data_IF_545769703689
#
_entry.id   IF_545769703689
#
_cell.length_a   1.000
_cell.length_b   1.000
_cell.length_c   1.000
_cell.angle_alpha   90.00
_cell.angle_beta   90.00
_cell.angle_gamma   90.00
#
_symmetry.space_group_name_H-M   'P 1'
#
loop_
_entity.id
_entity.type
_entity.pdbx_description
1 polymer ?
#
# COMPACT_ATOMS: atom_id res chain seq x y z
N UNK A 1 0.37 -52.79 36.59
CA UNK A 1 -0.31 -53.74 36.76
C UNK A 1 -1.91 -53.05 36.47
N UNK A 2 -2.29 -53.12 35.00
CA UNK A 2 -3.16 -53.98 34.89
C UNK A 2 -3.57 -53.72 33.07
N UNK A 3 -3.42 -54.40 32.34
CA UNK A 3 -3.55 -54.31 30.98
C UNK A 3 -5.57 -54.59 30.74
N UNK A 4 -5.78 -54.01 29.13
CA UNK A 4 -6.42 -54.90 28.87
C UNK A 4 -6.58 -54.32 27.54
N UNK A 5 -6.29 -54.89 26.49
CA UNK A 5 -6.96 -56.07 25.93
C UNK A 5 -7.68 -55.40 24.56
N UNK A 6 -7.16 -55.67 23.13
CA UNK A 6 -7.89 -55.55 22.08
C UNK A 6 -8.49 -56.19 21.73
N UNK A 7 -9.85 -55.64 20.98
CA UNK A 7 -10.21 -56.15 20.15
C UNK A 7 -10.26 -55.91 18.47
N UNK A 8 -9.95 -56.46 18.01
CA UNK A 8 -10.22 -56.82 16.24
C UNK A 8 -11.46 -57.14 15.40
N UNK A 9 -12.20 -56.52 15.03
CA UNK A 9 -13.35 -57.00 14.32
C UNK A 9 -13.08 -56.65 12.65
N UNK A 10 -13.00 -57.34 12.08
CA UNK A 10 -13.00 -57.39 10.37
C UNK A 10 -13.96 -58.03 10.44
N UNK A 11 -15.04 -57.19 8.97
CA UNK A 11 -16.17 -57.92 8.13
C UNK A 11 -15.88 -57.21 6.94
N UNK A 12 -15.75 -57.89 5.92
CA UNK A 12 -16.06 -58.13 4.85
C UNK A 12 -17.31 -57.37 4.12
N UNK A 13 -16.15 -56.85 2.76
CA UNK A 13 -16.69 -56.81 1.13
C UNK A 13 -18.58 -56.89 1.01
N UNK A 14 -18.86 -56.23 0.20
CA UNK A 14 -19.69 -56.15 -0.66
C UNK A 14 -19.65 -55.12 -2.00
N UNK A 15 -18.99 -55.76 -3.38
CA UNK A 15 -18.86 -54.85 -4.19
C UNK A 15 -20.11 -54.80 -4.88
N UNK A 16 -20.40 -53.64 -5.38
CA UNK A 16 -21.54 -53.43 -6.66
C UNK A 16 -20.84 -52.50 -7.95
N UNK A 17 -20.79 -53.37 -8.40
CA UNK A 17 -20.93 -52.58 -10.00
C UNK A 17 -22.10 -52.12 -10.51
N UNK A 18 -22.23 -51.13 -10.82
CA UNK A 18 -23.26 -50.51 -11.83
C UNK A 18 -23.15 -49.25 -12.75
N UNK A 19 -22.15 -49.08 -13.60
CA UNK A 19 -23.26 -48.85 -15.15
C UNK A 19 -23.12 -47.17 -15.08
N UNK A 20 -21.86 -46.78 -15.87
CA UNK A 20 -22.40 -45.76 -17.24
C UNK A 20 -23.39 -44.48 -16.88
N UNK A 21 -22.65 -43.31 -16.65
CA UNK A 21 -23.65 -42.17 -16.78
C UNK A 21 -22.24 -41.37 -17.01
N UNK A 22 -22.03 -41.28 -18.75
CA UNK A 22 -21.37 -39.71 -18.71
C UNK A 22 -21.98 -38.69 -18.79
N UNK A 23 -21.56 -38.24 -17.87
CA UNK A 23 -21.43 -36.93 -17.55
C UNK A 23 -20.52 -36.11 -17.62
N UNK A 24 -20.21 -35.23 -18.81
CA UNK A 24 -19.18 -34.51 -19.01
C UNK A 24 -19.05 -33.09 -18.34
N UNK A 25 -19.04 -33.31 -17.02
CA UNK A 25 -18.64 -32.23 -15.92
C UNK A 25 -17.34 -31.35 -16.38
N UNK A 26 -17.41 -30.22 -16.74
CA UNK A 26 -16.23 -29.33 -16.83
C UNK A 26 -16.27 -28.77 -15.58
N UNK A 27 -15.26 -29.52 -14.68
CA UNK A 27 -14.88 -28.97 -13.66
C UNK A 27 -14.03 -27.71 -13.82
N UNK A 28 -13.70 -26.82 -14.36
CA UNK A 28 -13.25 -25.69 -14.52
C UNK A 28 -12.12 -25.42 -13.67
N UNK A 29 -11.16 -26.73 -13.17
CA UNK A 29 -10.18 -26.76 -12.69
C UNK A 29 -9.46 -24.72 -13.41
N UNK A 30 -9.37 -23.74 -12.23
CA UNK A 30 -9.20 -22.10 -12.26
C UNK A 30 -7.20 -22.55 -12.25
N UNK A 31 -6.45 -22.82 -13.07
CA UNK A 31 -5.11 -22.80 -12.59
C UNK A 31 -5.02 -21.74 -11.84
N UNK A 32 -3.81 -22.06 -11.21
CA UNK A 32 -3.35 -20.91 -9.98
C UNK A 32 -2.23 -19.79 -10.85
N UNK A 33 -2.49 -18.57 -10.82
CA UNK A 33 -2.03 -17.55 -11.73
C UNK A 33 -0.45 -17.42 -11.74
N UNK A 34 0.37 -17.66 -12.72
CA UNK A 34 1.99 -17.77 -12.20
C UNK A 34 2.31 -16.56 -11.53
N UNK A 35 3.33 -16.40 -11.07
CA UNK A 35 4.02 -15.36 -10.28
C UNK A 35 3.88 -14.32 -11.10
N UNK A 36 4.35 -13.95 -12.44
CA UNK A 36 4.55 -13.30 -13.23
C UNK A 36 2.90 -12.86 -13.47
N UNK A 37 1.93 -13.32 -13.70
CA UNK A 37 0.96 -12.97 -14.01
C UNK A 37 0.22 -12.30 -12.50
N UNK A 38 0.50 -12.47 -11.69
CA UNK A 38 0.10 -11.79 -10.18
C UNK A 38 1.15 -10.49 -10.40
N UNK A 39 2.32 -10.21 -10.59
CA UNK A 39 2.90 -8.78 -10.40
C UNK A 39 2.68 -8.32 -11.45
N UNK A 40 1.96 -8.63 -12.81
CA UNK A 40 1.58 -7.85 -14.24
C UNK A 40 0.25 -7.15 -13.12
N UNK A 41 -0.45 -8.11 -13.05
CA UNK A 41 -1.87 -8.37 -12.48
C UNK A 41 -1.85 -7.10 -11.55
N UNK A 42 -1.17 -7.17 -10.75
CA UNK A 42 -0.70 -6.05 -9.30
C UNK A 42 -0.53 -4.70 -9.95
N UNK A 43 0.56 -4.45 -10.89
CA UNK A 43 0.39 -3.34 -11.75
C UNK A 43 -0.31 -2.78 -12.38
N UNK A 44 -1.57 -3.67 -12.93
CA UNK A 44 -2.09 -2.78 -13.94
C UNK A 44 -3.64 -2.89 -13.29
N UNK A 45 -3.63 -2.98 -12.35
CA UNK A 45 -5.08 -2.80 -11.77
C UNK A 45 -4.83 -2.00 -10.26
N UNK A 46 -3.80 -1.80 -9.78
CA UNK A 46 -3.74 -1.02 -9.04
C UNK A 46 -4.09 0.59 -8.66
N UNK A 47 -4.67 1.34 -8.02
CA UNK A 47 -5.59 2.45 -8.00
C UNK A 47 -4.47 3.46 -7.00
N UNK A 48 -5.36 4.44 -7.28
CA UNK A 48 -5.11 5.98 -6.29
C UNK A 48 -6.17 5.58 -5.71
N UNK A 49 -6.69 5.62 -4.38
CA UNK A 49 -7.52 5.66 -3.28
C UNK A 49 -7.29 6.57 -2.55
N UNK A 50 -8.79 7.41 -2.52
CA UNK A 50 -8.59 8.28 -2.23
C UNK A 50 -9.89 8.81 -1.09
N UNK A 51 -10.38 7.33 -0.99
CA UNK A 51 -11.95 7.04 0.31
C UNK A 51 -11.26 5.93 0.72
N UNK A 52 -11.01 6.08 2.50
CA UNK A 52 -10.63 5.01 2.86
C UNK A 52 -11.36 4.33 4.77
N UNK A 53 -11.88 3.27 4.50
CA UNK A 53 -12.38 2.91 6.05
C UNK A 53 -11.61 3.75 7.01
N UNK A 54 -12.16 4.31 8.33
CA UNK A 54 -11.69 4.82 9.29
C UNK A 54 -10.15 4.00 10.08
N UNK A 55 -10.31 2.51 9.88
CA UNK A 55 -9.04 1.86 10.87
C UNK A 55 -7.75 2.67 9.90
N UNK A 56 -7.06 2.69 10.71
CA UNK A 56 -5.82 2.52 10.54
C UNK A 56 -5.28 0.95 10.20
N UNK A 57 -4.09 1.08 8.70
CA UNK A 57 -3.37 -0.05 8.82
C UNK A 57 -2.51 -0.94 9.78
N UNK A 58 -3.08 -2.03 10.15
CA UNK A 58 -2.24 -2.87 11.00
C UNK A 58 -0.27 -2.15 11.12
N UNK A 59 0.31 -2.10 11.88
CA UNK A 59 1.77 -2.21 12.32
C UNK A 59 2.44 -3.34 11.61
N UNK A 60 1.85 -4.35 11.45
CA UNK A 60 2.97 -5.59 11.23
C UNK A 60 2.57 -5.28 9.57
N UNK A 61 1.52 -5.14 9.06
CA UNK A 61 1.16 -4.94 7.39
C UNK A 61 1.76 -3.57 7.15
N UNK A 62 2.04 -2.72 8.01
CA UNK A 62 2.76 -1.48 7.43
C UNK A 62 4.33 -1.82 7.03
N UNK A 63 4.96 -2.54 8.59
CA UNK A 63 5.91 -3.21 8.55
C UNK A 63 6.61 -4.25 7.41
N UNK A 64 5.89 -4.79 7.07
CA UNK A 64 6.25 -5.49 5.58
C UNK A 64 5.82 -4.69 4.40
N UNK A 65 4.85 -3.15 4.50
CA UNK A 65 5.33 -2.40 3.18
C UNK A 65 6.47 -1.94 3.40
N UNK A 66 6.65 -1.20 4.36
CA UNK A 66 8.05 -0.87 4.35
C UNK A 66 8.96 -1.71 4.59
N UNK A 67 9.58 -2.80 4.43
CA UNK A 67 10.31 -3.69 4.10
C UNK A 67 10.62 -3.53 3.06
N UNK A 68 9.16 -3.88 2.03
CA UNK A 68 9.06 -4.10 0.50
C UNK A 68 9.50 -2.75 0.00
N UNK A 69 9.66 -1.58 0.89
CA UNK A 69 9.82 0.32 0.42
C UNK A 69 11.23 -0.06 0.12
N UNK A 70 12.18 -0.55 1.09
CA UNK A 70 13.34 -0.40 1.36
C UNK A 70 13.98 -1.23 0.64
N UNK A 71 13.94 -2.37 -0.04
CA UNK A 71 13.88 -3.49 -0.99
C UNK A 71 13.88 -2.58 -2.51
N UNK A 72 13.41 -1.47 -2.16
CA UNK A 72 14.41 -1.26 -4.01
C UNK A 72 15.22 -0.64 -4.70
N UNK A 73 15.74 -0.58 -5.70
CA UNK A 73 17.08 -0.23 -6.35
C UNK A 73 17.13 1.21 -5.75
N UNK A 74 18.52 1.51 -5.69
CA UNK A 74 18.86 2.83 -5.19
C UNK A 74 20.29 2.78 -5.60
N UNK A 75 20.51 3.90 -5.90
CA UNK A 75 21.60 4.42 -6.48
C UNK A 75 23.22 4.48 -5.34
N UNK A 76 24.28 3.24 -5.94
CA UNK A 76 25.58 2.85 -5.00
C UNK A 76 24.93 2.34 -3.46
N UNK A 77 23.57 1.73 -3.39
CA UNK A 77 22.99 1.24 -2.32
C UNK A 77 23.56 2.61 -1.17
N UNK A 78 23.06 4.26 -1.18
CA UNK A 78 23.14 5.09 -0.91
C UNK A 78 21.76 5.28 -0.01
N UNK A 79 21.34 4.40 0.25
CA UNK A 79 19.44 4.41 0.44
C UNK A 79 19.24 6.03 1.50
N UNK A 80 19.28 6.68 0.33
CA UNK A 80 19.36 8.55 0.65
C UNK A 80 18.00 8.83 1.03
N UNK A 81 17.35 8.08 1.64
CA UNK A 81 15.61 8.40 1.92
C UNK A 81 16.09 8.13 3.22
N UNK A 82 14.68 8.61 4.00
CA UNK A 82 14.31 8.77 5.76
C UNK A 82 12.61 8.85 5.57
N UNK A 83 12.09 7.73 6.45
CA UNK A 83 10.89 7.25 6.31
C UNK A 83 9.65 7.44 7.89
N UNK A 84 9.25 7.84 7.69
CA UNK A 84 8.15 8.17 8.99
C UNK A 84 6.66 7.87 9.14
N UNK A 85 6.38 7.05 9.58
CA UNK A 85 5.16 6.74 9.65
C UNK A 85 3.72 7.72 10.66
N UNK A 86 2.59 7.82 10.59
CA UNK A 86 2.15 8.41 11.03
C UNK A 86 0.94 7.66 11.43
N UNK A 87 0.21 7.00 12.10
CA UNK A 87 -1.27 6.59 12.45
C UNK A 87 -2.05 7.28 13.57
N UNK A 88 -1.60 7.95 14.11
CA UNK A 88 -1.83 8.75 15.37
C UNK A 88 -3.05 9.83 14.75
N UNK A 89 -4.22 9.47 15.16
CA UNK A 89 -5.29 10.54 14.89
C UNK A 89 -4.83 12.16 15.11
N UNK A 90 -4.27 12.04 16.32
CA UNK A 90 -3.97 13.25 16.93
C UNK A 90 -3.07 14.16 16.09
N UNK A 91 -2.16 13.57 15.93
CA UNK A 91 -1.10 14.20 14.52
C UNK A 91 -1.95 14.62 13.25
N UNK A 92 -2.88 13.55 12.57
CA UNK A 92 -3.45 14.18 11.27
C UNK A 92 -4.21 15.16 11.82
N UNK A 93 -5.07 14.65 12.64
CA UNK A 93 -6.18 15.88 12.86
C UNK A 93 -5.58 17.15 13.23
N UNK A 94 -4.31 17.46 14.38
CA UNK A 94 -4.01 18.73 14.48
C UNK A 94 -3.22 18.97 13.52
N UNK A 95 -2.71 18.36 12.20
CA UNK A 95 -1.88 19.40 11.25
C UNK A 95 -3.41 19.57 10.34
N UNK A 96 -4.51 18.88 10.31
CA UNK A 96 -5.70 19.34 9.30
C UNK A 96 -5.84 20.54 9.85
N UNK A 97 -6.51 20.51 11.01
CA UNK A 97 -7.06 21.73 11.49
C UNK A 97 -6.23 22.97 11.27
N UNK A 98 -4.86 22.97 11.56
CA UNK A 98 -3.84 24.00 11.08
C UNK A 98 -4.42 24.11 9.32
N UNK A 99 -4.47 23.22 8.69
CA UNK A 99 -4.82 23.62 7.20
C UNK A 99 -5.64 23.82 7.09
N UNK A 100 -7.01 23.80 7.60
CA UNK A 100 -8.08 24.46 7.38
C UNK A 100 -7.88 25.33 7.89
N UNK A 101 -7.53 26.13 8.58
CA UNK A 101 -7.24 27.61 9.31
C UNK A 101 -6.74 28.23 8.30
N UNK A 102 -5.41 27.86 7.80
CA UNK A 102 -4.70 28.73 6.34
C UNK A 102 -5.88 28.27 4.99
N UNK A 103 -6.68 27.63 4.77
CA UNK A 103 -7.72 26.97 3.75
C UNK A 103 -8.56 26.82 4.13
N UNK A 104 -9.61 27.57 4.56
CA UNK A 104 -11.39 27.37 5.13
C UNK A 104 -11.68 27.08 4.12
N UNK A 105 -11.85 26.89 2.49
CA UNK A 105 -12.43 27.12 1.75
C UNK A 105 -12.17 25.01 1.86
N UNK A 106 -11.14 24.34 2.58
CA UNK A 106 -11.08 22.84 1.89
C UNK A 106 -12.14 22.25 3.12
N UNK A 107 -12.74 22.82 4.13
CA UNK A 107 -13.88 22.14 5.01
C UNK A 107 -15.12 22.71 3.96
N UNK A 108 -15.48 23.01 3.39
CA UNK A 108 -16.60 23.56 2.21
C UNK A 108 -16.78 21.96 1.64
N UNK A 109 -16.19 21.32 1.15
CA UNK A 109 -16.43 19.38 0.47
C UNK A 109 -16.47 18.24 1.70
N UNK A 110 -17.87 18.32 1.99
CA UNK A 110 -18.40 17.01 2.77
C UNK A 110 -17.81 16.40 2.94
N UNK A 111 -17.08 16.15 2.05
CA UNK A 111 -16.17 14.31 2.13
C UNK A 111 -14.63 14.53 2.72
N UNK A 112 -14.50 16.36 2.74
CA UNK A 112 -13.01 16.17 3.59
C UNK A 112 -12.70 15.46 4.47
N UNK A 113 -11.94 14.99 5.71
CA UNK A 113 -11.82 14.46 6.65
C UNK A 113 -10.40 15.15 6.75
N UNK A 114 -9.89 14.63 6.48
CA UNK A 114 -8.09 15.06 6.44
C UNK A 114 -7.03 15.81 5.47
N UNK A 115 -6.52 16.37 5.62
CA UNK A 115 -5.39 16.80 4.24
C UNK A 115 -5.05 16.11 3.58
N UNK A 116 -5.24 14.55 4.34
CA UNK A 116 -3.96 13.26 3.34
C UNK A 116 -5.38 12.53 2.30
N UNK A 117 -6.06 13.07 1.68
CA UNK A 117 -7.54 12.28 1.24
C UNK A 117 -8.28 11.18 1.91
N UNK A 118 -8.17 11.62 3.17
CA UNK A 118 -8.78 10.81 4.44
C UNK A 118 -7.84 9.52 4.38
N UNK A 119 -6.87 9.73 4.05
CA UNK A 119 -6.05 8.53 4.68
C UNK A 119 -5.35 8.10 6.30
N UNK A 120 -6.25 7.06 6.87
CA UNK A 120 -6.06 7.31 7.93
C UNK A 120 -4.50 7.01 9.08
N UNK A 121 -3.66 6.64 7.52
CA UNK A 121 -2.11 6.20 7.91
C UNK A 121 -1.08 7.20 6.90
N UNK A 122 -0.46 7.89 7.41
CA UNK A 122 0.31 8.46 6.59
C UNK A 122 1.97 8.23 6.44
N UNK A 123 2.35 7.82 5.23
CA UNK A 123 3.80 7.78 5.61
C UNK A 123 4.59 8.78 4.34
N UNK A 124 5.59 9.16 5.36
CA UNK A 124 6.38 10.69 4.92
C UNK A 124 7.76 10.16 4.62
N UNK A 125 8.37 10.71 3.16
CA UNK A 125 9.71 10.20 3.10
C UNK A 125 10.36 11.21 2.10
N UNK A 126 11.44 11.57 3.08
CA UNK A 126 12.18 12.51 3.08
C UNK A 126 13.73 11.96 2.17
N UNK A 127 14.31 12.99 1.21
CA UNK A 127 15.23 12.57 0.65
C UNK A 127 16.56 13.29 0.64
N UNK A 128 17.97 13.02 1.05
CA UNK A 128 19.07 13.96 0.52
C UNK A 128 19.41 14.35 -0.35
N UNK A 129 19.04 16.24 -0.21
CA UNK A 129 19.10 16.83 -2.00
C UNK A 129 19.99 17.08 -1.99
N UNK A 130 21.35 16.69 -1.40
CA UNK A 130 22.79 16.94 -2.11
C UNK A 130 23.46 15.41 -3.05
N UNK A 131 22.65 14.67 -3.40
CA UNK A 131 22.55 13.49 -3.93
C UNK A 131 21.42 13.52 -4.94
N UNK A 132 22.12 13.86 -6.12
CA UNK A 132 20.88 14.04 -7.56
C UNK A 132 20.10 12.70 -7.84
N UNK A 133 20.20 11.53 -7.41
CA UNK A 133 19.52 10.76 -7.75
C UNK A 133 18.36 9.97 -6.49
N UNK A 134 18.64 10.84 -5.47
CA UNK A 134 17.91 10.54 -4.36
C UNK A 134 16.00 10.67 -4.18
N UNK A 135 16.22 11.89 -5.33
CA UNK A 135 14.06 11.59 -5.74
C UNK A 135 13.87 10.76 -6.31
N UNK A 136 14.60 9.84 -7.41
CA UNK A 136 14.41 9.04 -7.93
C UNK A 136 14.41 7.67 -7.40
N UNK A 137 15.27 7.70 -6.39
CA UNK A 137 15.43 6.55 -5.33
C UNK A 137 13.87 6.01 -4.58
N UNK A 138 13.83 7.69 -3.93
CA UNK A 138 12.62 8.10 -3.12
C UNK A 138 11.32 7.51 -4.02
N UNK A 139 11.27 7.64 -5.38
CA UNK A 139 9.88 7.53 -6.06
C UNK A 139 10.23 6.13 -6.12
N UNK A 140 11.38 4.98 -6.52
CA UNK A 140 11.22 3.80 -6.97
C UNK A 140 10.85 3.12 -5.10
N UNK A 141 11.11 3.30 -4.31
CA UNK A 141 11.05 2.95 -3.10
C UNK A 141 9.37 3.01 -3.09
N UNK A 142 9.02 4.66 -2.99
CA UNK A 142 7.67 4.33 -2.71
C UNK A 142 6.44 3.66 -3.92
N UNK A 143 7.00 3.08 -4.69
CA UNK A 143 6.09 2.23 -5.79
C UNK A 143 6.04 1.02 -5.42
N UNK A 144 7.69 0.69 -4.77
CA UNK A 144 7.41 -0.76 -4.16
C UNK A 144 6.56 -0.80 -2.58
N UNK A 145 6.39 0.47 -1.91
CA UNK A 145 5.31 0.18 -1.56
C UNK A 145 3.67 0.36 -1.81
N UNK A 146 3.56 1.06 -2.43
CA UNK A 146 2.41 1.01 -2.55
C UNK A 146 1.69 -0.03 -3.93
N UNK A 147 2.65 -1.15 -4.74
CA UNK A 147 2.27 -2.28 -5.17
C UNK A 147 1.87 -3.39 -4.07
N UNK A 148 3.11 -3.31 -3.23
CA UNK A 148 3.10 -4.30 -1.99
C UNK A 148 1.71 -4.28 -1.37
N UNK A 149 1.42 -3.04 -0.74
CA UNK A 149 0.49 -2.50 -0.49
C UNK A 149 -1.31 -2.89 -0.99
N UNK A 150 -0.82 -2.76 -2.10
CA UNK A 150 -2.12 -3.33 -3.07
C UNK A 150 -2.24 -4.63 -3.32
N UNK A 151 -1.51 -5.28 -3.20
CA UNK A 151 -1.47 -7.10 -3.42
C UNK A 151 -1.66 -7.36 -1.92
N UNK A 152 -1.73 -6.92 -0.78
CA UNK A 152 -2.50 -7.24 0.41
C UNK A 152 -3.94 -6.92 0.43
N UNK A 153 -4.54 -6.05 -0.16
CA UNK A 153 -5.57 -5.12 -0.51
C UNK A 153 -5.75 -3.62 0.33
N UNK A 154 -4.70 -2.89 1.20
CA UNK A 154 -4.18 -2.19 0.82
C UNK A 154 -4.46 -0.73 -0.36
N UNK A 155 -5.85 0.27 0.13
CA UNK A 155 -5.22 1.21 -0.64
C UNK A 155 -3.96 2.16 -0.56
N UNK A 156 -3.95 3.10 -1.82
CA UNK A 156 -3.01 3.94 -1.19
C UNK A 156 -2.75 5.04 -2.59
N UNK A 157 -2.74 6.30 -1.58
CA UNK A 157 -2.31 7.73 -2.74
C UNK A 157 -0.89 8.36 -2.61
N UNK A 158 -0.10 8.68 -3.64
CA UNK A 158 0.67 9.57 -3.64
C UNK A 158 0.17 11.31 -3.46
N UNK A 159 0.96 11.69 -2.56
CA UNK A 159 0.58 13.27 -2.64
C UNK A 159 1.69 13.77 -2.30
N UNK A 160 1.59 15.13 -3.30
CA UNK A 160 2.72 16.37 -2.92
C UNK A 160 1.81 17.19 -2.29
N UNK A 161 0.32 17.24 -2.19
CA UNK A 161 -0.11 18.94 -1.66
C UNK A 161 0.19 18.96 -0.29
N UNK A 162 -0.02 18.09 0.35
CA UNK A 162 0.16 18.07 1.78
C UNK A 162 1.73 18.51 2.53
N UNK A 163 2.51 18.18 1.54
CA UNK A 163 4.36 18.61 1.87
C UNK A 163 4.23 20.15 1.79
N UNK A 164 3.64 20.70 0.46
CA UNK A 164 3.74 22.13 0.42
C UNK A 164 3.29 22.76 1.62
N UNK A 165 1.81 22.26 2.16
CA UNK A 165 1.60 23.10 3.60
C UNK A 165 3.08 22.61 5.08
N UNK A 166 3.28 21.61 4.63
CA UNK A 166 4.27 21.00 6.04
C UNK A 166 5.01 21.88 5.95
N UNK A 167 5.80 22.49 4.60
CA UNK A 167 7.09 23.40 4.42
C UNK A 167 6.83 24.83 4.77
N UNK A 168 5.18 25.09 5.01
CA UNK A 168 5.06 26.43 5.59
C UNK A 168 5.59 26.94 7.05
N UNK A 169 5.93 28.04 7.33
CA UNK A 169 5.96 28.47 8.70
C UNK A 169 4.99 27.77 9.46
N UNK A 170 3.42 28.10 9.40
CA UNK A 170 2.24 27.28 10.27
C UNK A 170 2.63 25.97 10.55
N UNK A 171 2.74 24.77 9.42
CA UNK A 171 3.44 23.62 9.92
C UNK A 171 4.76 23.19 10.80
N UNK A 172 5.70 24.15 10.71
CA UNK A 172 6.97 24.15 11.38
C UNK A 172 7.29 22.73 12.71
N UNK A 173 6.46 23.44 13.67
CA UNK A 173 6.39 21.86 14.33
C UNK A 173 6.41 20.90 14.21
N UNK A 174 5.04 20.90 13.18
CA UNK A 174 4.85 19.34 12.78
C UNK A 174 5.35 18.74 12.13
N UNK A 175 6.44 19.47 10.82
CA UNK A 175 7.42 19.39 10.25
C UNK A 175 8.77 18.55 11.23
N UNK A 176 9.15 19.44 12.36
CA UNK A 176 10.43 18.85 13.31
C UNK A 176 9.80 17.81 14.08
N UNK A 177 8.64 17.46 14.02
CA UNK A 177 7.93 16.27 15.08
C UNK A 177 8.76 15.20 14.23
N UNK A 178 8.22 15.08 13.40
CA UNK A 178 8.64 13.89 12.24
C UNK A 178 10.36 13.81 12.37
N UNK A 179 10.99 14.68 13.03
CA UNK A 179 11.92 14.04 13.12
C UNK A 179 13.08 13.54 11.95
N UNK A 180 13.46 14.47 10.95
CA UNK A 180 14.04 14.07 10.02
C UNK A 180 15.57 14.66 10.31
N UNK A 181 17.02 13.80 9.82
CA UNK A 181 18.05 14.29 9.97
C UNK A 181 18.48 15.67 9.35
N UNK A 182 19.50 15.91 10.05
CA UNK A 182 19.66 17.37 9.36
C UNK A 182 20.36 16.88 8.08
N UNK A 183 20.03 18.00 7.52
CA UNK A 183 20.18 17.90 5.99
C UNK A 183 19.05 17.03 4.73
N UNK A 184 17.98 16.45 5.37
CA UNK A 184 17.46 15.46 4.88
C UNK A 184 16.23 16.57 4.59
N UNK A 185 15.24 16.84 3.26
CA UNK A 185 13.79 17.64 3.34
C UNK A 185 13.10 16.72 3.11
N UNK A 186 11.81 16.55 3.42
CA UNK A 186 10.78 16.09 3.17
C UNK A 186 9.82 15.92 1.99
N UNK A 187 10.32 15.36 0.53
CA UNK A 187 10.01 15.26 -0.49
C UNK A 187 8.31 14.92 -1.30
N UNK A 188 7.89 13.99 -0.49
CA UNK A 188 6.41 13.35 -0.52
C UNK A 188 6.06 12.87 0.58
N UNK A 189 4.49 12.37 0.58
CA UNK A 189 3.66 11.51 1.32
C UNK A 189 3.10 10.48 0.41
N UNK A 190 2.74 9.63 1.18
CA UNK A 190 1.60 8.62 0.62
C UNK A 190 0.68 8.15 1.73
N UNK A 191 -0.34 8.40 1.32
CA UNK A 191 -1.85 7.82 2.65
C UNK A 191 -2.10 6.33 2.19
N UNK A 192 -2.04 5.48 3.44
CA UNK A 192 -2.50 4.30 3.30
C UNK A 192 -3.58 4.22 4.03
N UNK A 193 -4.42 3.11 3.83
CA UNK A 193 -5.62 2.47 4.66
C UNK A 193 -6.45 1.76 3.64
N UNK A 194 -7.39 0.89 4.45
CA UNK A 194 -8.69 -0.27 4.15
C UNK A 194 -9.40 0.71 2.90
N UNK A 195 -9.76 0.53 1.02
CA UNK A 195 -10.28 1.62 0.37
C UNK A 195 -11.91 0.94 0.70
N UNK A 196 -12.08 2.60 0.73
CA UNK A 196 -13.98 2.59 0.89
C UNK A 196 -14.61 2.96 -0.70
N UNK A 197 -13.84 3.06 -1.98
CA UNK A 197 -13.83 3.23 -2.70
C UNK A 197 -13.32 2.46 -3.95
N UNK A 198 -13.60 2.39 -5.30
CA UNK A 198 -13.11 1.34 -6.26
C UNK A 198 -12.76 2.52 -7.71
N UNK A 199 -11.59 3.58 -7.62
CA UNK A 199 -11.45 4.13 -8.77
C UNK A 199 -11.53 3.10 -9.50
N UNK A 200 -12.29 3.84 -11.30
CA UNK A 200 -11.87 3.85 -12.45
C UNK A 200 -10.42 3.54 -13.00
N UNK A 201 -10.00 2.92 -14.07
CA UNK A 201 -8.39 3.35 -14.81
C UNK A 201 -8.76 4.39 -15.46
N UNK A 202 -7.76 5.15 -15.23
CA UNK A 202 -7.69 6.05 -16.37
C UNK A 202 -6.50 5.57 -17.39
N UNK A 203 -6.75 6.14 -18.75
CA UNK A 203 -6.17 6.35 -20.39
C UNK A 203 -4.63 6.61 -19.46
N UNK A 204 -4.05 5.89 -20.26
CA UNK A 204 -1.95 5.79 -20.69
C UNK A 204 -2.01 6.07 -22.10
N UNK A 205 -1.04 6.94 -22.38
CA UNK A 205 -0.55 7.25 -23.32
C UNK A 205 0.61 6.11 -24.11
N UNK A 206 0.15 5.40 -24.86
CA UNK A 206 1.19 4.74 -24.99
C UNK A 206 1.92 4.87 -26.36
N UNK A 207 1.85 5.70 -27.36
CA UNK A 207 2.10 7.22 -28.08
C UNK A 207 3.65 7.51 -27.30
N UNK A 208 4.05 7.67 -26.14
CA UNK A 208 4.68 8.08 -25.50
C UNK A 208 6.19 6.84 -25.56
N UNK A 209 5.84 5.46 -26.11
CA UNK A 209 7.05 4.14 -26.31
C UNK A 209 6.91 4.08 -27.54
N UNK A 210 8.73 4.18 -27.58
CA UNK A 210 9.22 4.53 -28.55
C UNK A 210 10.30 3.26 -28.99
N UNK A 211 10.32 2.40 -29.62
CA UNK A 211 11.63 1.85 -29.79
C UNK A 211 12.61 2.25 -30.59
N UNK A 212 14.01 2.10 -30.68
CA UNK A 212 14.80 2.92 -31.31
C UNK A 212 15.77 1.37 -32.02
N UNK A 213 15.84 1.96 -33.35
CA UNK A 213 16.78 0.39 -33.75
C UNK A 213 18.31 1.57 -34.16
#
# INVERSE_FOLDING_TARGET
MRLFKISAAALMCAAVLSSCGSGAGSEGTTSAKSASDIVIETIMTRRSVRQYQPAAVGRDTMKTILECGINAPNGMNRQSWEIRVVDSPEFINGLTELYVKSNPHAAEDPSFKNMFRNAPTVVFIAHDPSYDMSAIDCGLLGENMILSAWSMGIGSCCLGGPVRFMKSPEAADYLKRLGFSEGYELLYCIGFGYPAESPAAKDRDASKIQFVD
#
